data_IF_218543330357
#
_entry.id   IF_218543330357
#
_cell.length_a   1.000
_cell.length_b   1.000
_cell.length_c   1.000
_cell.angle_alpha   90.00
_cell.angle_beta   90.00
_cell.angle_gamma   90.00
#
_symmetry.space_group_name_H-M   'P 1'
#
loop_
_entity.id
_entity.type
_entity.pdbx_description
1 polymer ?
#
# COMPACT_ATOMS: atom_id res chain seq x y z
N UNK A 1 -21.83 -28.89 -27.55
CA UNK A 1 -21.60 -27.14 -27.41
C UNK A 1 -22.66 -26.56 -26.72
N UNK A 2 -22.34 -25.85 -25.54
CA UNK A 2 -22.78 -25.13 -24.74
C UNK A 2 -22.96 -23.87 -25.04
N UNK A 3 -23.62 -22.92 -25.07
CA UNK A 3 -23.11 -21.67 -25.51
C UNK A 3 -22.62 -21.05 -24.49
N UNK A 4 -21.64 -20.23 -23.96
CA UNK A 4 -21.21 -19.25 -23.13
C UNK A 4 -22.15 -18.27 -22.54
N UNK A 5 -22.34 -18.28 -21.74
CA UNK A 5 -23.30 -17.56 -20.71
C UNK A 5 -22.47 -15.90 -21.15
N UNK A 6 -23.65 -15.05 -21.84
CA UNK A 6 -23.62 -14.35 -22.50
C UNK A 6 -23.32 -13.11 -21.65
N UNK A 7 -21.88 -12.48 -21.34
CA UNK A 7 -21.04 -11.68 -21.00
C UNK A 7 -22.26 -10.55 -20.83
N UNK A 8 -22.45 -10.41 -19.45
CA UNK A 8 -22.66 -8.95 -19.04
C UNK A 8 -21.48 -7.70 -19.78
N UNK A 9 -22.58 -6.55 -20.64
CA UNK A 9 -21.88 -5.82 -21.10
C UNK A 9 -21.13 -5.26 -20.35
N UNK A 10 -19.08 -5.21 -20.80
CA UNK A 10 -18.71 -4.66 -19.58
C UNK A 10 -18.94 -3.37 -19.52
N UNK A 11 -19.25 -2.87 -18.11
CA UNK A 11 -19.98 -1.60 -18.32
C UNK A 11 -18.85 -0.98 -17.90
N UNK A 12 -18.26 -0.21 -18.99
CA UNK A 12 -17.08 0.99 -18.80
C UNK A 12 -17.38 1.66 -18.22
N UNK A 13 -16.80 2.00 -16.77
CA UNK A 13 -16.32 2.92 -16.16
C UNK A 13 -16.73 4.59 -16.70
N UNK A 14 -17.85 5.32 -15.94
CA UNK A 14 -17.86 6.87 -16.53
C UNK A 14 -16.14 7.36 -16.76
N UNK A 15 -15.80 8.18 -17.31
CA UNK A 15 -14.59 8.98 -17.32
C UNK A 15 -14.19 9.81 -16.18
N UNK A 16 -13.16 9.40 -15.66
CA UNK A 16 -12.59 9.64 -14.65
C UNK A 16 -12.92 11.26 -14.30
N UNK A 17 -13.46 11.56 -13.34
CA UNK A 17 -13.53 13.27 -13.35
C UNK A 17 -12.38 13.50 -13.27
N UNK A 18 -11.99 14.74 -14.38
CA UNK A 18 -11.27 15.82 -14.52
C UNK A 18 -11.28 16.70 -13.40
N UNK A 19 -9.63 17.05 -12.98
CA UNK A 19 -9.78 17.97 -11.61
C UNK A 19 -10.63 19.00 -11.38
N UNK A 20 -11.11 19.56 -10.56
CA UNK A 20 -11.68 20.45 -10.13
C UNK A 20 -11.02 21.66 -10.08
N UNK A 21 -9.51 21.44 -10.25
CA UNK A 21 -8.77 22.86 -9.52
C UNK A 21 -7.23 22.72 -10.71
N UNK A 22 -6.84 23.08 -11.06
CA UNK A 22 -5.70 23.39 -11.84
C UNK A 22 -4.08 23.83 -11.61
N UNK A 23 -4.37 23.13 -10.11
CA UNK A 23 -3.09 22.91 -8.90
C UNK A 23 -1.85 22.36 -9.56
N UNK A 24 -1.89 21.30 -10.69
CA UNK A 24 -1.21 20.38 -11.08
C UNK A 24 0.36 20.87 -11.64
N UNK A 25 0.74 21.82 -11.67
CA UNK A 25 1.92 22.42 -11.54
C UNK A 25 2.84 23.23 -10.31
N UNK A 26 2.33 23.11 -9.25
CA UNK A 26 2.71 23.51 -8.10
C UNK A 26 2.96 21.98 -6.77
N UNK A 27 2.22 21.31 -7.35
CA UNK A 27 1.95 20.27 -6.12
C UNK A 27 3.67 19.34 -5.92
N UNK A 28 4.03 19.29 -4.91
CA UNK A 28 5.25 18.60 -4.34
C UNK A 28 4.87 16.98 -4.75
N UNK A 29 3.34 16.05 -3.90
CA UNK A 29 3.05 15.52 -3.64
C UNK A 29 1.62 15.00 -5.00
N UNK A 30 1.61 13.85 -5.29
CA UNK A 30 0.28 13.73 -6.22
C UNK A 30 0.20 11.93 -6.22
N UNK A 31 -1.41 11.82 -5.50
CA UNK A 31 -2.11 10.56 -5.23
C UNK A 31 -2.97 10.48 -6.24
N UNK A 32 -3.52 9.04 -6.66
CA UNK A 32 -4.52 9.11 -7.23
C UNK A 32 -5.41 7.80 -6.73
N UNK A 33 -6.13 7.36 -6.46
CA UNK A 33 -6.58 5.95 -6.40
C UNK A 33 -7.86 5.37 -6.48
N UNK A 34 -8.19 4.53 -7.03
CA UNK A 34 -9.70 4.08 -6.71
C UNK A 34 -9.55 2.54 -5.99
N UNK A 35 -11.19 2.94 -5.09
CA UNK A 35 -11.20 2.13 -4.26
C UNK A 35 -12.46 0.99 -4.44
N UNK A 36 -12.61 0.05 -4.73
CA UNK A 36 -14.32 -0.63 -4.49
C UNK A 36 -14.82 -0.37 -3.32
N UNK A 37 -16.02 -0.68 -3.19
CA UNK A 37 -16.53 -0.86 -2.14
C UNK A 37 -15.73 -1.68 -0.68
N UNK A 38 -16.01 -1.43 0.29
CA UNK A 38 -15.67 -2.16 1.61
C UNK A 38 -16.36 -3.66 1.81
N UNK A 39 -17.74 -3.60 1.13
CA UNK A 39 -19.14 -4.54 0.93
C UNK A 39 -18.92 -5.61 -0.40
N UNK A 40 -17.61 -5.06 -1.03
CA UNK A 40 -17.57 -5.90 -2.79
C UNK A 40 -19.00 -5.69 -3.86
N UNK A 41 -19.73 -4.65 -2.95
CA UNK A 41 -20.52 -4.49 -3.88
C UNK A 41 -19.81 -3.37 -5.42
N UNK A 42 -21.38 -4.06 -6.15
CA UNK A 42 -20.65 -2.89 -7.71
C UNK A 42 -20.61 -1.30 -7.66
N UNK A 43 -21.54 -0.98 -6.75
CA UNK A 43 -21.97 0.38 -6.39
C UNK A 43 -21.47 1.34 -5.24
N UNK A 44 -20.65 2.59 -5.69
CA UNK A 44 -20.22 3.15 -4.35
C UNK A 44 -18.23 3.03 -4.33
N UNK A 45 -17.90 3.12 -5.76
CA UNK A 45 -16.85 2.58 -6.29
C UNK A 45 -16.10 4.46 -5.76
N UNK A 46 -14.96 4.51 -4.83
CA UNK A 46 -14.43 5.49 -4.18
C UNK A 46 -13.30 5.67 -4.92
N UNK A 47 -13.39 6.79 -5.48
CA UNK A 47 -11.89 7.66 -6.31
C UNK A 47 -11.28 8.72 -5.55
N UNK A 48 -10.42 8.49 -5.06
CA UNK A 48 -9.35 9.38 -3.84
C UNK A 48 -8.32 10.27 -4.81
N UNK A 49 -8.43 11.36 -4.91
CA UNK A 49 -7.19 12.44 -5.32
C UNK A 49 -6.83 13.08 -3.85
N UNK A 50 -5.39 13.02 -4.01
CA UNK A 50 -4.58 13.61 -3.07
C UNK A 50 -3.27 14.34 -3.56
N UNK A 51 -3.41 15.42 -3.15
CA UNK A 51 -1.84 16.73 -3.41
C UNK A 51 -1.57 17.15 -2.47
N UNK A 52 -0.01 17.63 -2.21
CA UNK A 52 0.38 18.04 -1.17
C UNK A 52 1.03 19.76 -2.22
N UNK A 53 0.70 21.08 -1.42
CA UNK A 53 1.66 22.65 -1.97
C UNK A 53 2.18 22.67 -0.79
N UNK A 54 3.49 23.02 -0.48
CA UNK A 54 4.24 23.50 0.59
C UNK A 54 3.88 22.26 1.80
N UNK A 55 3.37 22.86 2.71
CA UNK A 55 2.50 22.19 4.01
C UNK A 55 1.29 21.62 4.17
N UNK A 56 0.36 22.30 2.73
CA UNK A 56 -0.64 21.93 2.82
C UNK A 56 -0.72 20.47 2.47
N UNK A 57 -2.12 19.57 2.75
CA UNK A 57 -2.58 18.36 1.98
C UNK A 57 -4.15 19.07 1.81
N UNK A 58 -4.11 17.97 0.78
CA UNK A 58 -5.54 18.55 -0.17
C UNK A 58 -6.26 17.22 -0.31
N UNK A 59 -7.29 16.74 0.02
CA UNK A 59 -7.80 15.81 -0.61
C UNK A 59 -9.49 15.94 -1.40
N UNK A 60 -9.57 15.15 -2.37
CA UNK A 60 -10.81 15.32 -3.50
C UNK A 60 -11.23 13.97 -3.24
N UNK A 61 -12.57 13.49 -2.96
CA UNK A 61 -13.43 12.44 -2.66
C UNK A 61 -14.46 12.44 -3.87
N UNK A 62 -14.41 11.11 -5.13
CA UNK A 62 -15.45 11.42 -5.93
C UNK A 62 -16.18 10.02 -5.65
N UNK A 63 -17.10 9.72 -5.32
CA UNK A 63 -18.11 8.27 -4.85
C UNK A 63 -19.14 8.05 -6.28
N UNK A 64 -18.54 7.20 -7.10
CA UNK A 64 -19.26 6.25 -8.51
C UNK A 64 -20.52 5.79 -7.70
N UNK A 65 -21.93 6.63 -8.31
CA UNK A 65 -23.12 6.39 -8.16
C UNK A 65 -23.74 5.80 -9.21
N UNK A 66 -24.99 5.55 -9.42
CA UNK A 66 -26.02 4.93 -10.70
C UNK A 66 -25.82 5.98 -12.12
N UNK A 67 -26.05 7.13 -11.30
CA UNK A 67 -25.76 8.32 -12.37
C UNK A 67 -24.72 9.07 -13.18
N UNK A 68 -23.63 8.43 -12.41
CA UNK A 68 -22.07 8.91 -12.82
C UNK A 68 -21.53 9.23 -11.11
N UNK A 69 -20.10 10.03 -11.15
CA UNK A 69 -19.35 10.43 -10.36
C UNK A 69 -20.30 11.75 -9.45
N UNK A 70 -20.25 11.71 -8.26
CA UNK A 70 -20.95 12.47 -7.87
C UNK A 70 -20.27 13.40 -7.14
N UNK A 71 -20.65 14.86 -6.65
CA UNK A 71 -19.97 16.32 -6.45
C UNK A 71 -18.83 15.55 -5.54
N UNK A 72 -17.46 16.20 -5.74
CA UNK A 72 -16.45 15.59 -4.93
C UNK A 72 -16.41 16.21 -3.58
N UNK A 73 -16.27 15.58 -2.61
CA UNK A 73 -16.12 15.53 -1.10
C UNK A 73 -14.73 16.63 -1.35
N UNK A 74 -14.64 17.65 -0.44
CA UNK A 74 -12.71 18.36 -0.64
C UNK A 74 -12.42 18.35 1.05
N UNK A 75 -11.40 17.84 1.50
CA UNK A 75 -10.67 17.57 2.95
C UNK A 75 -9.37 18.47 2.63
N UNK A 76 -8.90 19.61 3.47
CA UNK A 76 -7.94 20.06 3.70
C UNK A 76 -7.11 19.99 5.22
N UNK A 77 -5.98 19.58 5.53
CA UNK A 77 -4.53 19.82 6.56
C UNK A 77 -3.78 20.68 6.09
N UNK A 78 -3.11 21.59 6.96
CA UNK A 78 -1.67 22.05 7.20
C UNK A 78 -0.64 21.23 8.06
N UNK A 79 0.08 20.13 7.38
CA UNK A 79 0.72 19.58 8.14
C UNK A 79 2.21 20.60 9.21
N UNK A 80 2.44 19.24 10.19
CA UNK A 80 3.55 20.37 11.00
C UNK A 80 4.35 20.71 10.49
N UNK A 81 5.57 21.45 10.72
CA UNK A 81 6.53 21.77 10.50
C UNK A 81 7.54 21.36 10.22
N UNK A 82 7.45 20.43 9.39
CA UNK A 82 9.02 19.45 8.32
C UNK A 82 8.96 20.15 6.91
N UNK A 83 9.91 19.81 6.40
CA UNK A 83 10.28 19.60 4.78
C UNK A 83 9.75 18.58 4.04
N UNK A 84 8.48 18.24 4.07
CA UNK A 84 8.14 17.36 2.79
C UNK A 84 8.93 17.93 1.51
N UNK A 85 9.01 16.82 0.70
CA UNK A 85 9.61 16.15 -0.45
C UNK A 85 8.68 15.01 -1.50
N UNK A 86 8.73 14.67 -2.60
CA UNK A 86 7.90 14.23 -3.36
C UNK A 86 7.78 12.63 -2.78
N UNK A 87 8.68 12.40 -1.96
CA UNK A 87 8.75 10.98 -1.30
C UNK A 87 7.57 10.82 0.14
N UNK A 88 6.95 11.98 0.11
CA UNK A 88 6.35 12.35 1.71
C UNK A 88 5.56 11.53 1.87
N UNK A 89 4.68 10.92 0.89
CA UNK A 89 3.15 9.87 0.90
C UNK A 89 4.40 8.53 -0.01
N UNK A 90 4.23 7.21 1.13
CA UNK A 90 4.77 6.09 0.70
C UNK A 90 3.73 5.16 -0.02
N UNK A 91 2.14 5.43 0.61
CA UNK A 91 1.58 4.08 0.32
C UNK A 91 0.33 4.88 0.74
N UNK A 92 -0.60 3.96 0.45
CA UNK A 92 -2.01 4.06 0.78
C UNK A 92 -3.01 2.71 0.26
N UNK A 93 -3.56 2.75 1.87
CA UNK A 93 -4.60 1.49 2.14
C UNK A 93 -6.07 1.75 0.98
N UNK A 94 -6.62 0.62 1.05
CA UNK A 94 -7.69 0.40 0.62
C UNK A 94 -8.57 0.89 1.99
N UNK A 95 -10.27 1.48 2.34
CA UNK A 95 -11.36 2.19 2.86
C UNK A 95 -10.49 0.78 3.99
N UNK A 96 -10.64 1.13 5.07
CA UNK A 96 -10.72 0.78 6.45
C UNK A 96 -11.87 0.88 7.40
N UNK A 97 -12.96 0.65 7.42
CA UNK A 97 -13.83 0.91 8.42
C UNK A 97 -14.06 2.70 7.91
N UNK A 98 -14.34 2.95 6.74
CA UNK A 98 -14.84 4.19 6.14
C UNK A 98 -13.49 5.41 6.38
N UNK A 99 -12.39 4.74 6.52
CA UNK A 99 -11.34 5.35 6.79
C UNK A 99 -10.18 5.61 6.01
N UNK A 100 -9.58 6.27 4.89
CA UNK A 100 -7.82 6.01 3.87
C UNK A 100 -7.06 6.34 5.32
N UNK A 101 -6.14 5.29 5.05
CA UNK A 101 -4.56 5.55 5.77
C UNK A 101 -3.55 5.42 4.39
N UNK A 102 -2.34 6.73 4.95
CA UNK A 102 -1.39 6.84 4.03
C UNK A 102 -0.18 7.00 4.79
N UNK A 103 0.78 6.03 4.62
CA UNK A 103 1.93 5.96 4.95
C UNK A 103 2.65 7.13 4.69
N UNK A 104 3.19 7.56 5.68
CA UNK A 104 4.61 8.85 5.67
C UNK A 104 6.02 7.72 5.78
N UNK A 105 6.54 8.72 5.19
CA UNK A 105 8.12 8.62 5.54
C UNK A 105 8.65 8.93 6.50
N UNK A 106 10.14 8.93 6.74
CA UNK A 106 10.95 8.51 8.06
C UNK A 106 11.22 9.90 8.71
N UNK A 107 10.48 10.26 9.89
CA UNK A 107 10.62 11.18 10.64
C UNK A 107 9.64 12.32 11.26
N UNK A 108 8.51 11.51 10.62
CA UNK A 108 7.43 12.11 11.29
C UNK A 108 6.64 11.68 12.23
N UNK A 109 6.39 10.39 12.50
CA UNK A 109 6.00 9.74 13.62
C UNK A 109 4.43 9.41 13.93
N UNK A 110 4.15 9.58 12.75
CA UNK A 110 2.73 9.81 12.51
C UNK A 110 2.13 8.84 10.87
N UNK A 111 0.99 8.34 11.16
CA UNK A 111 0.35 7.84 10.02
C UNK A 111 -1.02 9.16 9.08
N UNK A 112 -0.63 9.51 7.82
CA UNK A 112 -1.89 10.40 7.70
C UNK A 112 -3.05 9.32 7.61
N UNK A 113 -4.75 9.60 8.53
CA UNK A 113 -5.78 9.60 8.20
C UNK A 113 -6.42 10.15 7.17
N UNK A 114 -7.57 9.77 6.97
CA UNK A 114 -8.83 10.56 5.26
C UNK A 114 -10.09 10.08 6.01
N UNK A 115 -11.25 10.33 7.07
CA UNK A 115 -12.42 10.12 7.29
C UNK A 115 -13.58 10.38 5.83
N UNK A 116 -13.42 9.46 5.31
CA UNK A 116 -14.13 9.84 4.34
C UNK A 116 -15.64 10.49 4.27
N UNK A 117 -16.42 9.82 5.61
CA UNK A 117 -18.01 10.44 6.01
C UNK A 117 -17.85 11.94 6.28
N UNK A 118 -16.69 12.36 7.11
CA UNK A 118 -16.67 13.88 7.08
C UNK A 118 -15.63 14.81 6.13
N UNK A 119 -15.01 13.70 5.33
CA UNK A 119 -14.38 14.55 5.06
C UNK A 119 -12.93 15.34 5.27
N UNK A 120 -12.43 14.47 6.09
CA UNK A 120 -11.61 15.17 7.29
C UNK A 120 -10.42 14.57 7.43
N UNK A 121 -8.92 15.47 7.31
CA UNK A 121 -7.80 14.31 7.80
C UNK A 121 -7.27 14.42 9.12
N UNK A 122 -6.89 13.08 9.54
CA UNK A 122 -6.15 13.47 11.03
C UNK A 122 -5.09 12.42 10.80
N UNK A 123 -4.23 12.58 12.26
CA UNK A 123 -2.96 12.22 12.47
C UNK A 123 -3.28 10.60 13.25
N UNK A 124 -2.64 9.85 12.70
CA UNK A 124 -2.46 8.77 13.68
C UNK A 124 -0.81 8.50 14.36
N UNK A 125 -0.52 8.69 15.26
CA UNK A 125 0.93 8.19 15.93
C UNK A 125 1.02 7.04 15.56
N UNK A 126 2.19 6.54 15.40
CA UNK A 126 3.25 5.77 15.23
C UNK A 126 3.56 4.73 16.48
N UNK A 127 3.76 3.57 16.68
CA UNK A 127 4.47 3.13 17.85
C UNK A 127 5.32 3.60 18.43
N UNK A 128 5.34 3.87 19.67
CA UNK A 128 6.83 4.00 20.22
C UNK A 128 8.23 3.42 19.66
N UNK A 129 8.99 3.91 18.89
CA UNK A 129 10.08 3.51 18.26
C UNK A 129 9.88 3.28 16.74
N UNK A 130 8.89 2.92 16.26
CA UNK A 130 8.47 3.24 14.50
C UNK A 130 8.52 4.69 14.47
N UNK A 131 9.99 5.17 13.46
CA UNK A 131 9.89 6.07 12.84
C UNK A 131 9.86 6.50 11.62
N UNK A 132 9.79 5.28 10.89
CA UNK A 132 10.44 4.69 9.59
C UNK A 132 10.51 3.29 8.95
N UNK A 133 10.56 3.04 7.78
CA UNK A 133 10.66 1.21 7.46
C UNK A 133 9.10 0.59 8.13
N UNK A 134 7.86 0.95 7.50
CA UNK A 134 7.03 0.51 7.94
C UNK A 134 5.94 0.53 7.06
N UNK A 135 5.16 -0.28 6.81
CA UNK A 135 3.83 -0.45 6.36
C UNK A 135 2.30 -0.69 7.03
N UNK A 136 1.34 -0.27 6.40
CA UNK A 136 0.14 -0.87 7.38
C UNK A 136 -0.38 -1.76 6.62
N UNK A 137 -1.37 -2.81 7.24
CA UNK A 137 -2.46 -3.32 6.54
C UNK A 137 -3.95 -3.48 7.05
N UNK A 138 -4.99 -4.11 6.13
CA UNK A 138 -5.86 -4.03 7.03
C UNK A 138 -6.37 -5.20 7.89
N UNK A 139 -7.23 -4.86 9.21
CA UNK A 139 -7.05 -5.82 10.14
C UNK A 139 -8.80 -6.14 10.06
N UNK A 140 -9.46 -6.23 9.09
CA UNK A 140 -10.77 -6.74 8.39
C UNK A 140 -11.85 -5.92 9.38
N UNK A 141 -12.09 -6.45 10.74
CA UNK A 141 -13.23 -6.39 11.15
C UNK A 141 -12.74 -5.76 13.02
N UNK A 142 -11.48 -5.76 13.36
CA UNK A 142 -11.12 -5.51 14.37
C UNK A 142 -9.94 -4.32 14.11
N UNK A 143 -9.17 -3.39 12.98
CA UNK A 143 -8.91 -2.39 13.07
C UNK A 143 -8.04 -2.36 12.36
N UNK A 144 -6.33 -1.63 12.21
CA UNK A 144 -5.30 -1.76 11.28
C UNK A 144 -4.20 -2.10 12.07
N UNK A 145 -3.51 -3.11 11.11
CA UNK A 145 -2.17 -3.30 11.40
C UNK A 145 -0.86 -2.82 10.92
N UNK A 146 0.24 -2.12 11.73
CA UNK A 146 1.62 -2.04 11.02
C UNK A 146 2.57 -2.83 11.29
N UNK A 147 3.40 -2.81 10.20
CA UNK A 147 4.46 -4.10 10.45
C UNK A 147 5.70 -3.29 10.29
N UNK A 148 6.25 -3.30 10.96
CA UNK A 148 7.93 -2.37 10.59
C UNK A 148 8.84 -3.43 11.10
N UNK A 149 10.03 -2.93 10.25
CA UNK A 149 11.95 -3.41 10.57
C UNK A 149 12.84 -2.15 10.97
N UNK A 150 13.43 -2.85 12.03
CA UNK A 150 14.31 -2.52 12.61
C UNK A 150 15.99 -3.28 12.24
N UNK A 151 16.26 -3.03 11.59
CA UNK A 151 17.84 -3.98 10.68
C UNK A 151 17.43 -5.39 10.75
N UNK A 152 17.16 -5.93 10.70
CA UNK A 152 16.42 -7.42 10.78
C UNK A 152 15.02 -7.81 11.61
N UNK A 153 15.20 -7.21 12.53
CA UNK A 153 13.98 -7.85 13.73
C UNK A 153 12.63 -6.94 12.85
N UNK A 154 11.62 -7.87 12.69
CA UNK A 154 10.00 -7.65 12.74
C UNK A 154 9.36 -7.34 13.73
N UNK A 155 8.71 -6.38 13.83
CA UNK A 155 7.83 -6.25 15.07
C UNK A 155 5.95 -5.84 14.04
N UNK A 156 4.89 -6.76 14.60
CA UNK A 156 3.96 -6.57 14.40
C UNK A 156 3.16 -5.78 15.21
N UNK A 157 2.08 -4.99 15.28
CA UNK A 157 1.53 -4.31 15.74
C UNK A 157 0.13 -4.03 15.36
N UNK A 158 -0.88 -3.87 16.48
CA UNK A 158 -2.76 -3.94 15.88
C UNK A 158 -2.91 -2.97 16.86
N UNK A 159 -3.71 -2.12 15.91
CA UNK A 159 -4.30 -0.41 16.47
C UNK A 159 -5.85 -1.05 16.11
N UNK A 160 -6.51 -1.57 17.61
CA UNK A 160 -7.94 -1.44 17.35
C UNK A 160 -8.45 -0.35 16.99
N UNK A 161 -9.81 -0.55 16.08
CA UNK A 161 -10.56 0.78 15.90
C UNK A 161 -11.95 0.49 15.94
N UNK A 162 -12.35 -0.97 16.46
CA UNK A 162 -13.96 -1.14 17.00
C UNK A 162 -13.47 -0.81 18.40
N UNK A 163 -14.14 -0.31 19.38
CA UNK A 163 -14.42 0.23 20.69
C UNK A 163 -14.21 1.27 21.28
N UNK A 164 -15.01 1.79 22.56
CA UNK A 164 -14.37 2.64 23.15
C UNK A 164 -12.81 2.79 23.40
N UNK A 165 -12.07 3.99 22.35
CA UNK A 165 -10.95 4.22 23.01
C UNK A 165 -10.53 5.65 22.34
N UNK A 166 -10.77 6.60 23.12
CA UNK A 166 -10.65 8.21 23.00
C UNK A 166 -9.38 8.58 22.89
N UNK A 167 -9.37 8.28 21.16
CA UNK A 167 -8.33 9.07 20.01
C UNK A 167 -6.59 9.39 20.64
N UNK A 168 -6.43 8.11 21.77
CA UNK A 168 -4.90 7.84 21.94
C UNK A 168 -4.01 7.02 21.20
N UNK A 169 -3.05 7.07 21.49
CA UNK A 169 -1.76 5.90 20.76
C UNK A 169 -1.78 4.58 20.90
N UNK A 170 -3.22 3.95 20.82
CA UNK A 170 -3.20 2.14 21.28
C UNK A 170 -3.05 1.03 20.40
N UNK A 171 -1.59 1.24 19.95
CA UNK A 171 -0.91 0.09 19.53
C UNK A 171 -0.12 -0.90 20.34
N UNK A 172 -0.91 -1.85 19.93
CA UNK A 172 -0.29 -3.03 21.38
C UNK A 172 0.58 -4.14 19.79
N UNK A 173 1.51 -4.40 20.42
CA UNK A 173 2.74 -5.26 20.05
C UNK A 173 1.98 -6.97 19.93
N UNK A 174 1.75 -7.41 18.76
CA UNK A 174 1.25 -8.62 18.46
C UNK A 174 2.56 -9.58 18.49
N UNK A 175 3.52 -9.63 17.73
CA UNK A 175 4.39 -10.51 17.59
C UNK A 175 5.95 -9.42 17.01
N UNK A 176 7.07 -10.05 17.62
CA UNK A 176 8.47 -9.63 16.42
C UNK A 176 9.13 -10.57 16.81
N UNK A 177 9.95 -11.12 15.71
CA UNK A 177 11.20 -11.81 15.48
C UNK A 177 12.20 -11.48 14.44
N UNK A 178 13.07 -11.79 14.27
CA UNK A 178 14.45 -12.10 13.71
C UNK A 178 14.22 -12.79 12.72
N UNK A 179 14.78 -12.23 11.26
CA UNK A 179 14.72 -13.14 10.15
C UNK A 179 16.13 -13.14 9.66
N UNK A 180 16.95 -12.20 10.24
CA UNK A 180 18.22 -12.51 10.20
C UNK A 180 19.24 -13.72 9.42
N UNK A 181 18.77 -14.95 10.31
CA UNK A 181 19.57 -16.13 10.21
C UNK A 181 19.22 -16.50 8.72
N UNK A 182 17.63 -16.97 8.52
CA UNK A 182 16.64 -17.18 7.22
C UNK A 182 17.48 -16.07 6.53
N UNK A 183 17.11 -14.96 5.81
CA UNK A 183 17.77 -14.13 5.07
C UNK A 183 19.05 -14.10 4.59
N UNK A 184 20.30 -14.29 5.70
CA UNK A 184 21.23 -14.52 5.18
C UNK A 184 21.92 -16.02 4.68
N UNK A 185 21.06 -16.90 5.12
CA UNK A 185 21.59 -18.03 4.39
C UNK A 185 20.92 -18.48 2.95
N UNK A 186 19.49 -17.52 2.76
CA UNK A 186 19.10 -17.33 1.16
C UNK A 186 20.19 -16.44 0.40
N UNK A 187 20.86 -15.53 0.81
CA UNK A 187 21.56 -14.40 0.21
C UNK A 187 23.11 -15.38 -0.35
N UNK A 188 23.10 -15.44 -1.83
CA UNK A 188 24.22 -16.33 -1.55
C UNK A 188 25.80 -15.52 -1.54
N UNK A 189 26.63 -16.35 -0.30
CA UNK A 189 27.48 -15.63 0.06
C UNK A 189 28.95 -15.21 -0.81
N UNK A 190 28.72 -13.68 -1.02
CA UNK A 190 29.84 -12.73 -1.86
C UNK A 190 29.23 -11.64 -1.52
N UNK A 191 29.03 -10.87 -0.66
CA UNK A 191 29.59 -9.33 -0.11
C UNK A 191 28.75 -9.01 1.33
N UNK A 192 29.61 -8.53 1.99
CA UNK A 192 29.55 -7.71 3.21
C UNK A 192 29.15 -6.21 2.72
N UNK A 193 27.43 -5.75 2.80
CA UNK A 193 27.51 -4.88 2.18
C UNK A 193 27.30 -3.69 3.15
N UNK A 194 27.26 -2.51 2.96
CA UNK A 194 27.46 -1.54 3.51
C UNK A 194 26.07 -0.87 4.57
N UNK A 195 25.28 -1.59 4.11
CA UNK A 195 23.69 -1.58 4.47
C UNK A 195 22.75 -3.02 4.63
N UNK A 196 23.19 -3.25 5.77
CA UNK A 196 23.07 -4.61 6.16
C UNK A 196 21.22 -4.26 6.82
N UNK A 197 20.25 -4.41 6.59
CA UNK A 197 18.97 -4.52 7.06
C UNK A 197 18.06 -4.77 5.72
N UNK A 198 16.53 -4.97 6.18
CA UNK A 198 15.65 -5.19 5.42
C UNK A 198 14.71 -3.61 5.49
N UNK A 199 14.13 -3.78 3.97
CA UNK A 199 12.76 -3.00 3.92
C UNK A 199 11.48 -3.49 3.77
N UNK A 200 10.48 -2.93 4.52
CA UNK A 200 9.15 -3.55 4.74
C UNK A 200 8.17 -2.90 2.96
N UNK A 201 8.79 -3.66 2.21
CA UNK A 201 7.93 -3.29 1.13
C UNK A 201 6.47 -3.30 0.43
N UNK A 202 5.89 -4.64 1.22
CA UNK A 202 4.50 -4.64 1.11
C UNK A 202 4.18 -5.66 2.26
N UNK A 203 2.60 -5.51 2.95
CA UNK A 203 2.01 -5.84 4.21
C UNK A 203 0.76 -6.61 3.55
N UNK A 204 0.70 -8.26 3.44
CA UNK A 204 -1.09 -8.63 3.25
C UNK A 204 -2.05 -8.15 4.12
N UNK A 205 -3.12 -8.49 3.65
CA UNK A 205 -4.08 -8.47 4.97
C UNK A 205 -3.68 -9.19 5.85
N UNK A 206 -4.29 -8.43 6.68
CA UNK A 206 -4.51 -9.35 8.36
C UNK A 206 -3.00 -9.36 8.82
N UNK A 207 -1.79 -8.82 8.46
CA UNK A 207 -0.65 -9.03 8.15
C UNK A 207 -0.43 -10.86 8.43
N UNK A 208 -1.16 -11.40 7.42
CA UNK A 208 -0.92 -12.95 7.25
C UNK A 208 0.76 -13.40 6.73
N UNK A 209 0.77 -12.00 6.08
CA UNK A 209 2.43 -12.25 5.49
C UNK A 209 2.77 -10.65 4.88
N UNK A 210 4.28 -10.59 4.71
CA UNK A 210 4.92 -9.56 3.97
C UNK A 210 6.47 -10.31 3.46
N UNK A 211 6.40 -8.94 2.26
CA UNK A 211 7.41 -9.02 1.13
C UNK A 211 8.39 -8.06 1.99
N UNK A 212 9.92 -8.69 1.84
CA UNK A 212 10.75 -7.70 2.63
C UNK A 212 11.55 -7.25 1.01
N UNK A 213 11.92 -6.57 1.35
CA UNK A 213 13.23 -6.02 0.29
C UNK A 213 14.59 -6.11 1.00
N UNK A 214 15.67 -6.56 0.79
CA UNK A 214 17.21 -6.80 1.09
C UNK A 214 17.74 -5.89 0.06
N UNK A 215 18.28 -4.29 0.52
CA UNK A 215 19.07 -3.79 -0.56
C UNK A 215 20.23 -4.37 -1.15
N UNK A 216 21.01 -4.75 -0.24
CA UNK A 216 22.21 -5.46 -0.16
C UNK A 216 22.41 -6.48 -0.91
N UNK A 217 21.33 -7.56 -0.97
CA UNK A 217 21.74 -8.48 -2.17
C UNK A 217 20.72 -8.50 -3.58
N UNK A 218 19.45 -6.86 -3.51
CA UNK A 218 18.84 -7.13 -4.34
C UNK A 218 17.79 -8.13 -4.40
N UNK A 219 17.31 -9.02 -3.22
CA UNK A 219 16.46 -9.72 -2.71
C UNK A 219 15.14 -9.82 -2.16
N UNK A 220 13.94 -9.89 -2.81
CA UNK A 220 12.64 -9.68 -2.18
C UNK A 220 12.23 -11.14 -1.47
N UNK A 221 12.16 -11.15 -0.06
CA UNK A 221 11.79 -12.21 0.40
C UNK A 221 10.39 -12.18 1.12
N UNK A 222 9.63 -13.13 0.81
CA UNK A 222 7.98 -13.81 1.26
C UNK A 222 8.50 -13.74 2.50
N UNK A 223 7.62 -13.55 3.75
CA UNK A 223 7.82 -14.11 5.07
C UNK A 223 6.14 -13.98 5.39
N UNK A 224 5.89 -15.43 6.05
CA UNK A 224 4.35 -15.94 6.43
C UNK A 224 4.64 -15.41 8.16
N UNK A 225 3.90 -14.46 8.44
CA UNK A 225 4.32 -13.79 9.72
C UNK A 225 3.63 -14.64 10.84
N UNK A 226 2.93 -15.55 10.64
CA UNK A 226 2.70 -16.59 11.82
C UNK A 226 3.24 -17.52 11.46
N UNK A 227 3.24 -18.20 10.69
CA UNK A 227 4.34 -19.67 10.68
C UNK A 227 5.51 -19.23 10.75
N UNK A 228 6.49 -18.03 10.55
CA UNK A 228 7.67 -17.66 10.61
C UNK A 228 8.46 -18.01 9.14
N UNK A 229 7.57 -18.23 8.01
CA UNK A 229 8.40 -19.11 7.16
C UNK A 229 9.08 -18.42 6.23
N UNK A 230 10.47 -18.02 5.92
CA UNK A 230 10.93 -16.90 4.70
C UNK A 230 11.40 -17.90 3.67
N UNK A 231 10.39 -17.20 2.58
CA UNK A 231 11.02 -17.24 1.05
C UNK A 231 11.40 -16.69 0.52
N UNK A 232 12.59 -17.04 -0.42
CA UNK A 232 13.09 -16.08 -1.45
C UNK A 232 11.95 -16.15 -2.91
N UNK A 233 11.75 -15.20 -3.28
CA UNK A 233 10.41 -14.73 -4.19
C UNK A 233 11.10 -14.23 -5.41
N UNK A 234 11.98 -13.34 -5.26
CA UNK A 234 11.95 -12.61 -6.30
C UNK A 234 14.30 -11.86 -6.33
N UNK A 235 14.34 -12.08 -7.15
CA UNK A 235 16.03 -11.27 -6.67
C UNK A 235 16.52 -10.50 -8.43
N UNK A 236 16.37 -9.34 -8.19
CA UNK A 236 16.51 -8.13 -9.41
C UNK A 236 18.14 -8.42 -9.75
N UNK A 237 18.58 -8.95 -10.90
CA UNK A 237 19.64 -8.44 -11.35
C UNK A 237 20.71 -7.24 -10.92
N UNK A 238 21.55 -7.77 -10.19
CA UNK A 238 22.34 -6.67 -9.57
C UNK A 238 23.19 -5.24 -10.58
N UNK A 239 22.93 -4.42 -10.14
CA UNK A 239 23.10 -3.23 -11.34
C UNK A 239 25.09 -3.24 -11.49
N UNK A 240 25.03 -3.27 -12.82
CA UNK A 240 27.17 -3.39 -13.01
C UNK A 240 27.36 -1.63 -12.49
N UNK A 241 26.49 -0.74 -11.85
CA UNK A 241 26.75 0.51 -11.51
C UNK A 241 26.14 0.65 -9.90
N UNK A 242 27.47 1.40 -9.44
CA UNK A 242 27.28 1.49 -7.74
C UNK A 242 26.10 2.44 -7.14
N UNK A 243 25.38 2.90 -8.27
CA UNK A 243 23.93 3.94 -8.14
C UNK A 243 22.94 2.47 -7.39
N UNK A 244 22.48 2.96 -6.20
CA UNK A 244 21.38 1.87 -5.45
C UNK A 244 20.59 2.27 -6.52
N UNK A 245 19.76 1.59 -7.20
CA UNK A 245 18.59 2.07 -7.51
C UNK A 245 17.42 1.77 -6.41
N UNK A 246 17.59 2.59 -5.77
CA UNK A 246 15.99 3.22 -4.85
C UNK A 246 14.67 3.23 -5.75
N UNK A 247 14.17 2.66 -7.01
CA UNK A 247 13.20 1.90 -7.42
C UNK A 247 12.15 1.30 -6.79
N UNK A 248 11.36 2.00 -6.62
CA UNK A 248 10.14 1.51 -5.72
C UNK A 248 9.75 0.58 -6.82
N UNK A 249 9.17 -0.55 -6.25
CA UNK A 249 8.51 -1.91 -7.18
C UNK A 249 7.01 -1.96 -6.78
N UNK A 250 6.71 -2.16 -7.98
CA UNK A 250 5.05 -1.83 -7.56
C UNK A 250 4.68 -3.41 -7.22
N UNK A 251 4.14 -3.65 -6.06
CA UNK A 251 3.78 -4.95 -6.17
C UNK A 251 2.05 -5.15 -5.96
N UNK A 252 1.58 -5.86 -7.41
CA UNK A 252 0.08 -5.75 -7.75
C UNK A 252 -0.49 -6.62 -7.11
N UNK A 253 -1.29 -6.95 -6.26
CA UNK A 253 -1.92 -7.97 -5.87
C UNK A 253 -3.09 -8.09 -7.16
N UNK A 254 -3.24 -9.42 -7.78
CA UNK A 254 -4.37 -9.67 -8.54
C UNK A 254 -4.97 -10.54 -8.40
N UNK A 255 -6.17 -10.30 -8.27
CA UNK A 255 -7.41 -10.82 -7.50
C UNK A 255 -7.96 -11.73 -8.95
N UNK A 256 -8.09 -12.84 -8.96
CA UNK A 256 -8.97 -13.79 -10.07
C UNK A 256 -9.62 -14.60 -9.28
N UNK A 257 -10.99 -14.78 -10.04
CA UNK A 257 -12.04 -15.88 -9.76
C UNK A 257 -10.79 -17.27 -9.73
N UNK A 258 -11.08 -17.45 -8.57
CA UNK A 258 -10.32 -19.70 -8.48
C UNK A 258 -11.60 -20.12 -8.95
N UNK A 259 -11.03 -20.98 -9.89
CA UNK A 259 -9.67 -21.38 -10.15
C UNK A 259 -9.48 -20.19 -11.48
N UNK A 260 -8.52 -19.77 -11.68
CA UNK A 260 -7.64 -18.82 -12.26
C UNK A 260 -7.93 -19.31 -14.04
N UNK A 261 -9.09 -18.70 -15.01
CA UNK A 261 -9.30 -18.88 -16.07
C UNK A 261 -8.16 -18.37 -17.22
N UNK A 262 -7.36 -18.58 -17.70
CA UNK A 262 -6.17 -18.43 -18.17
C UNK A 262 -6.92 -18.11 -19.82
N UNK A 263 -6.36 -17.35 -20.47
CA UNK A 263 -6.73 -17.25 -22.07
C UNK A 263 -5.85 -18.34 -22.49
N UNK A 264 -6.81 -18.81 -23.69
CA UNK A 264 -5.53 -19.60 -24.46
C UNK A 264 -4.68 -19.03 -25.19
N UNK A 265 -3.49 -19.46 -25.29
CA UNK A 265 -2.53 -19.13 -25.64
C UNK A 265 -3.03 -19.13 -27.99
N UNK A 266 -3.44 -18.55 -28.23
CA UNK A 266 -3.30 -18.53 -29.37
C UNK A 266 -2.22 -18.59 -30.22
N UNK A 267 -1.45 -19.70 -30.90
CA UNK A 267 -0.75 -20.08 -31.41
C UNK A 267 -0.89 -19.70 -32.81
N UNK A 268 -0.29 -18.26 -33.22
CA UNK A 268 -0.22 -18.10 -34.59
C UNK A 268 -0.06 -19.38 -34.71
N UNK A 269 -0.47 -19.61 -36.03
CA UNK A 269 -0.49 -20.43 -37.47
C UNK A 269 1.14 -19.81 -38.04
N UNK A 270 2.06 -20.68 -37.63
CA UNK A 270 3.13 -20.32 -38.61
C UNK A 270 2.62 -21.03 -39.99
N UNK A 271 2.17 -19.99 -40.97
CA UNK A 271 2.28 -20.33 -42.57
C UNK A 271 3.70 -20.68 -42.61
N UNK A 272 3.79 -22.05 -42.78
CA UNK A 272 4.55 -22.15 -43.73
C UNK A 272 4.38 -22.13 -44.83
N UNK A 273 4.54 -21.74 -46.13
CA UNK A 273 5.11 -21.49 -47.39
C UNK A 273 5.72 -20.12 -47.80
#
# INVERSE_FOLDING_TARGET
MAPLLHGESATALPPIPLHSRDWARRAQVRFFEMFLPEDGGLHGITLLHLWMVGRKIYAEVCVLRSSGWGVPATAEMELPAQRYDEGFLDDMLPPVLGKVFMVTTSGTGYALGLDLATASFFTLELPVGVQSNYKLSCAEDSGLYLVSADGFQLSVWLHPMIGDDDGGANWRLVDTFCVHETCTRLVDRYWVPLYNFIAVDFVGDNAEFVILYHPASCIFFYVHLRNRVVEKVYQRPTPTAITPVYGRFHISPVMMTWPPIFPTLNKGHDQEE
#
